data_IF_200525483117
#
_entry.id   IF_200525483117
#
_cell.length_a   1.000
_cell.length_b   1.000
_cell.length_c   1.000
_cell.angle_alpha   90.00
_cell.angle_beta   90.00
_cell.angle_gamma   90.00
#
_symmetry.space_group_name_H-M   'P 1'
#
loop_
_entity.id
_entity.type
_entity.pdbx_description
1 polymer ?
#
# COMPACT_ATOMS: atom_id res chain seq x y z
N UNK A 1 18.18 -10.31 -15.34
CA UNK A 1 17.75 -9.19 -15.30
C UNK A 1 18.85 -8.17 -15.11
N UNK A 2 19.15 -7.05 -15.59
CA UNK A 2 20.23 -5.97 -15.27
C UNK A 2 19.85 -5.82 -13.48
N UNK A 3 20.48 -5.03 -13.20
CA UNK A 3 20.27 -4.57 -11.78
C UNK A 3 21.44 -4.38 -10.76
N UNK A 4 21.34 -4.04 -9.48
CA UNK A 4 21.99 -3.99 -8.62
C UNK A 4 21.21 -4.75 -7.64
N UNK A 5 21.97 -5.94 -6.52
CA UNK A 5 21.32 -6.27 -5.98
C UNK A 5 21.91 -6.06 -4.24
N UNK A 6 21.47 -5.84 -3.17
CA UNK A 6 21.48 -5.57 -1.85
C UNK A 6 21.43 -7.07 -0.68
N UNK A 7 22.41 -7.45 -0.43
CA UNK A 7 22.32 -9.18 0.61
C UNK A 7 23.28 -8.33 1.49
N UNK A 8 21.81 -8.79 2.57
CA UNK A 8 22.61 -8.51 3.72
C UNK A 8 23.90 -9.12 4.43
N UNK A 9 24.98 -8.38 5.06
CA UNK A 9 26.51 -9.00 5.50
C UNK A 9 25.94 -10.03 6.88
N UNK A 10 24.95 -9.66 7.58
CA UNK A 10 24.71 -10.24 8.97
C UNK A 10 23.10 -9.62 9.01
N UNK A 11 22.60 -10.35 10.21
CA UNK A 11 21.65 -10.01 10.66
C UNK A 11 21.48 -8.81 11.17
N UNK A 12 20.55 -8.17 10.54
CA UNK A 12 20.17 -6.55 11.32
C UNK A 12 20.07 -6.55 12.66
N UNK A 13 21.25 -5.82 14.16
CA UNK A 13 20.72 -5.36 15.23
C UNK A 13 19.91 -3.96 15.60
N UNK A 14 19.65 -3.17 14.26
CA UNK A 14 19.27 -2.02 14.54
C UNK A 14 18.56 -1.87 13.58
N UNK A 15 17.54 -1.08 13.44
CA UNK A 15 16.38 -0.51 12.53
C UNK A 15 17.42 -0.04 11.26
N UNK A 16 17.23 -0.23 10.20
CA UNK A 16 18.01 0.88 8.74
C UNK A 16 16.65 1.46 8.25
N UNK A 17 17.10 3.05 8.02
CA UNK A 17 16.21 3.68 7.46
C UNK A 17 16.61 3.57 5.76
N UNK A 18 16.14 3.07 5.06
CA UNK A 18 16.86 2.94 3.36
C UNK A 18 15.89 3.92 2.50
N UNK A 19 15.09 4.90 3.27
CA UNK A 19 14.47 6.15 2.54
C UNK A 19 15.68 6.41 1.62
N UNK A 20 15.40 7.04 0.12
CA UNK A 20 16.52 7.63 -0.54
C UNK A 20 17.16 6.55 -1.42
N UNK A 21 16.94 5.13 -0.78
CA UNK A 21 17.78 3.84 -1.37
C UNK A 21 16.80 3.70 -2.74
N UNK A 22 16.63 4.21 -3.80
CA UNK A 22 15.78 3.67 -5.42
C UNK A 22 16.32 3.99 -6.27
N UNK A 23 15.56 3.11 -7.07
CA UNK A 23 16.49 3.02 -8.31
C UNK A 23 16.83 4.76 -8.90
N UNK A 24 15.61 5.58 -8.82
CA UNK A 24 15.46 6.82 -9.08
C UNK A 24 17.25 7.55 -8.94
N UNK A 25 17.72 7.23 -7.92
CA UNK A 25 18.81 8.05 -7.10
C UNK A 25 19.96 6.94 -6.96
N UNK A 26 19.90 5.69 -7.33
CA UNK A 26 20.94 4.52 -7.46
C UNK A 26 21.68 4.55 -8.54
N UNK A 27 20.17 4.63 -9.92
CA UNK A 27 21.12 4.50 -11.18
C UNK A 27 21.95 5.40 -11.86
N UNK A 28 22.01 6.70 -11.47
CA UNK A 28 22.51 7.90 -12.03
C UNK A 28 24.16 7.20 -11.37
N UNK A 29 24.69 6.36 -10.16
CA UNK A 29 25.81 6.41 -9.21
C UNK A 29 26.38 5.31 -9.75
N UNK A 30 27.78 5.24 -10.02
CA UNK A 30 29.07 4.42 -9.82
C UNK A 30 28.90 3.30 -8.66
N UNK A 31 29.24 2.22 -8.87
CA UNK A 31 29.14 1.10 -7.85
C UNK A 31 29.80 1.86 -6.13
N UNK A 32 31.14 2.17 -6.96
CA UNK A 32 31.75 2.75 -5.19
C UNK A 32 31.11 3.73 -4.48
N UNK A 33 30.36 4.86 -5.40
CA UNK A 33 29.08 5.88 -4.91
C UNK A 33 28.12 5.42 -4.11
N UNK A 34 27.40 3.93 -4.52
CA UNK A 34 26.30 3.67 -4.09
C UNK A 34 27.27 2.88 -2.80
N UNK A 35 28.15 1.83 -2.65
CA UNK A 35 28.40 1.01 -1.65
C UNK A 35 29.11 2.51 -0.64
N UNK A 36 29.60 3.61 -0.77
CA UNK A 36 29.34 4.85 0.23
C UNK A 36 28.52 5.55 0.51
N UNK A 37 27.28 5.69 0.54
CA UNK A 37 25.68 6.13 0.16
C UNK A 37 25.96 5.93 1.93
N UNK A 38 25.40 7.20 2.85
CA UNK A 38 25.24 7.04 4.09
C UNK A 38 23.60 6.55 4.41
N UNK A 39 23.22 5.63 5.41
CA UNK A 39 22.12 5.06 5.74
C UNK A 39 21.98 5.20 7.10
N UNK A 40 20.90 5.69 8.06
CA UNK A 40 21.08 5.76 9.72
C UNK A 40 20.63 4.33 9.64
N UNK A 41 21.12 3.58 10.76
CA UNK A 41 21.42 2.67 10.91
C UNK A 41 21.46 2.93 12.70
N UNK A 42 20.14 2.68 13.52
CA UNK A 42 19.75 3.35 14.93
C UNK A 42 20.01 4.05 15.36
N UNK A 43 21.36 4.40 16.10
CA UNK A 43 21.81 5.96 16.45
C UNK A 43 22.93 6.43 15.40
N UNK A 44 23.31 5.57 14.29
CA UNK A 44 24.45 6.00 13.67
C UNK A 44 24.22 6.04 12.19
N UNK A 45 24.83 6.78 11.73
CA UNK A 45 24.41 6.72 10.05
C UNK A 45 26.05 5.88 9.76
N UNK A 46 26.03 4.73 8.86
CA UNK A 46 27.01 3.71 8.19
C UNK A 46 26.79 3.94 6.62
N UNK A 47 27.92 3.76 6.40
CA UNK A 47 28.35 3.30 4.70
C UNK A 47 27.20 2.06 4.19
N UNK A 48 26.26 1.96 2.97
CA UNK A 48 25.75 0.72 2.68
C UNK A 48 25.99 -0.18 2.40
N UNK A 49 27.58 -0.09 1.95
CA UNK A 49 28.37 -1.75 1.98
C UNK A 49 28.45 -2.24 3.73
N UNK A 50 28.73 -1.06 4.62
CA UNK A 50 28.87 -1.74 5.88
C UNK A 50 27.67 -2.44 5.95
N UNK A 51 26.78 -2.53 5.70
CA UNK A 51 25.61 -3.56 5.76
C UNK A 51 24.86 -4.30 4.86
N UNK A 52 25.49 -4.12 3.47
CA UNK A 52 25.02 -4.77 2.52
C UNK A 52 25.60 -5.44 1.84
N UNK A 53 25.95 -6.61 1.13
CA UNK A 53 27.01 -6.61 -0.27
C UNK A 53 25.95 -6.22 -1.37
N UNK A 54 26.97 -5.25 -1.90
CA UNK A 54 26.26 -4.85 -3.41
C UNK A 54 26.98 -5.35 -4.21
N UNK A 55 26.61 -6.00 -5.67
CA UNK A 55 26.44 -6.77 -6.43
C UNK A 55 25.82 -6.65 -7.61
N UNK A 56 26.40 -6.54 -8.76
CA UNK A 56 25.66 -6.00 -10.11
C UNK A 56 25.89 -4.08 -10.21
N UNK A 57 25.83 -3.65 -11.34
CA UNK A 57 25.41 -2.32 -11.72
C UNK A 57 24.59 -2.01 -11.43
N UNK A 58 24.49 -0.98 -10.68
CA UNK A 58 23.27 0.28 -10.34
C UNK A 58 22.99 0.55 -11.52
N UNK A 59 21.93 -0.21 -12.47
CA UNK A 59 21.27 -0.08 -13.35
C UNK A 59 19.88 -1.15 -13.46
N UNK A 60 18.35 -0.12 -13.59
CA UNK A 60 17.17 -0.95 -13.91
C UNK A 60 16.79 -1.26 -12.35
N UNK A 61 16.71 -2.61 -12.36
CA UNK A 61 16.02 -3.01 -10.73
C UNK A 61 16.72 -2.88 -9.72
N UNK A 62 16.55 -2.58 -8.25
CA UNK A 62 16.94 -2.50 -6.82
C UNK A 62 16.62 -3.95 -6.78
N UNK A 63 17.30 -4.86 -6.36
CA UNK A 63 17.16 -5.93 -5.51
C UNK A 63 17.51 -5.99 -4.10
N UNK A 64 16.54 -6.24 -3.25
CA UNK A 64 17.54 -6.33 -1.48
C UNK A 64 16.65 -8.20 -1.81
N UNK A 65 17.89 -8.69 -1.63
CA UNK A 65 18.14 -10.21 -1.03
C UNK A 65 17.73 -10.44 0.71
N UNK A 66 16.79 -11.22 1.24
CA UNK A 66 16.62 -11.55 2.19
C UNK A 66 16.07 -10.09 3.18
N UNK A 67 14.86 -9.76 2.79
CA UNK A 67 14.13 -8.58 4.03
C UNK A 67 14.06 -8.94 5.35
N UNK A 68 14.51 -7.56 5.92
CA UNK A 68 13.99 -7.72 7.02
C UNK A 68 13.02 -6.42 7.93
N UNK A 69 12.24 -7.09 8.98
CA UNK A 69 11.22 -6.34 10.00
C UNK A 69 11.89 -4.88 9.98
N UNK A 70 13.05 -4.52 10.15
CA UNK A 70 13.91 -3.76 10.55
C UNK A 70 14.61 -2.84 9.31
N UNK A 71 14.24 -3.05 8.54
CA UNK A 71 14.13 -2.45 7.03
C UNK A 71 13.38 -1.07 6.53
N UNK A 72 13.03 -0.30 7.06
CA UNK A 72 12.15 1.21 6.97
C UNK A 72 12.63 1.83 6.01
N UNK A 73 11.11 2.45 5.34
CA UNK A 73 11.35 2.91 4.08
C UNK A 73 11.68 2.99 3.19
N UNK A 74 11.63 1.69 2.25
CA UNK A 74 11.82 1.30 1.16
C UNK A 74 11.34 1.58 0.27
N UNK A 75 11.35 1.80 -0.61
CA UNK A 75 10.85 2.86 -2.15
C UNK A 75 10.27 3.68 -1.59
N UNK A 76 10.75 4.64 -0.22
CA UNK A 76 10.43 5.66 0.34
C UNK A 76 10.09 6.67 -0.93
N UNK A 77 9.21 7.41 -1.83
CA UNK A 77 9.44 8.65 -2.53
C UNK A 77 9.69 8.61 -3.82
N UNK A 78 9.44 6.85 -4.25
CA UNK A 78 10.11 6.35 -5.56
C UNK A 78 9.11 6.71 -6.70
N UNK A 79 10.07 7.18 -7.63
CA UNK A 79 9.76 8.34 -9.21
C UNK A 79 10.48 7.52 -10.03
N UNK A 80 10.15 6.08 -10.24
CA UNK A 80 10.19 5.55 -11.44
C UNK A 80 11.62 4.23 -11.35
N UNK A 81 11.28 3.25 -11.99
CA UNK A 81 12.10 2.36 -11.90
C UNK A 81 11.63 1.08 -10.87
N UNK A 82 12.48 -0.07 -11.24
CA UNK A 82 11.71 -1.05 -10.14
C UNK A 82 12.77 -1.75 -8.83
N UNK A 83 11.85 -1.75 -7.66
CA UNK A 83 12.18 -2.64 -6.46
C UNK A 83 11.55 -3.60 -6.46
N UNK A 84 12.57 -4.89 -5.89
CA UNK A 84 12.23 -6.02 -5.45
C UNK A 84 12.60 -6.10 -4.24
N UNK A 85 11.87 -6.95 -3.16
CA UNK A 85 12.36 -7.37 -1.93
C UNK A 85 11.90 -8.78 -1.73
N UNK A 86 13.06 -9.37 -1.78
CA UNK A 86 12.64 -10.98 -1.09
C UNK A 86 12.56 -10.80 0.28
N UNK A 87 11.62 -11.18 0.78
CA UNK A 87 11.21 -11.06 1.90
C UNK A 87 10.47 -9.95 3.06
N UNK A 88 10.45 -9.60 4.19
CA UNK A 88 9.87 -8.84 4.84
C UNK A 88 10.23 -7.45 5.20
N UNK A 89 9.84 -6.69 4.80
CA UNK A 89 10.36 -4.99 4.90
C UNK A 89 9.56 -4.35 6.43
N UNK A 90 9.98 -3.28 7.17
CA UNK A 90 9.66 -2.82 8.06
C UNK A 90 8.81 -1.89 7.91
N UNK A 91 8.48 -0.58 8.82
CA UNK A 91 7.53 0.47 8.56
C UNK A 91 7.58 1.52 7.12
N UNK A 92 6.77 1.98 6.94
CA UNK A 92 6.53 3.15 5.81
C UNK A 92 7.26 2.66 4.40
N UNK A 93 7.68 1.13 4.07
CA UNK A 93 8.04 0.95 2.20
C UNK A 93 7.04 1.29 1.08
N UNK A 94 7.54 1.70 0.37
CA UNK A 94 6.34 2.88 -0.23
C UNK A 94 5.99 4.19 0.19
N UNK A 95 6.49 4.68 1.18
CA UNK A 95 5.62 6.38 1.70
C UNK A 95 5.97 7.34 0.46
N UNK A 96 5.19 8.16 0.40
CA UNK A 96 4.77 9.21 -0.76
C UNK A 96 5.86 8.62 -2.03
N UNK A 97 5.49 7.57 -2.57
CA UNK A 97 5.89 6.86 -3.79
C UNK A 97 5.07 7.58 -4.97
N UNK A 98 5.64 8.04 -6.18
CA UNK A 98 5.24 8.81 -7.12
C UNK A 98 4.97 8.25 -8.48
N UNK A 99 6.13 7.24 -8.52
CA UNK A 99 5.93 6.21 -10.03
C UNK A 99 6.83 5.19 -9.43
N UNK A 100 6.78 4.01 -10.55
CA UNK A 100 7.87 2.54 -10.23
C UNK A 100 7.04 1.98 -9.83
N UNK A 101 7.74 0.73 -9.72
CA UNK A 101 7.04 -0.52 -9.15
C UNK A 101 7.88 -1.05 -7.87
N UNK A 102 7.56 -1.10 -6.90
CA UNK A 102 7.45 -1.89 -5.81
C UNK A 102 6.49 -3.01 -5.18
N UNK A 103 7.87 -4.44 -5.41
CA UNK A 103 7.66 -5.49 -5.14
C UNK A 103 8.17 -6.25 -3.62
N UNK A 104 6.88 -6.98 -2.98
CA UNK A 104 7.71 -7.32 -1.66
C UNK A 104 6.71 -8.39 -1.47
N UNK A 105 7.93 -9.66 -1.66
CA UNK A 105 7.35 -11.10 -1.03
C UNK A 105 6.53 -11.36 0.17
N UNK A 106 7.26 -10.74 1.17
CA UNK A 106 6.94 -11.47 2.62
C UNK A 106 5.87 -10.04 2.86
N UNK A 107 5.62 -9.56 4.31
CA UNK A 107 4.73 -8.41 5.11
C UNK A 107 5.45 -6.89 5.32
N UNK A 108 4.67 -6.05 5.25
CA UNK A 108 5.50 -5.36 5.66
C UNK A 108 4.53 -4.90 6.73
N UNK A 109 5.54 -3.69 7.38
CA UNK A 109 5.42 -3.20 8.40
C UNK A 109 4.05 -2.38 8.30
N UNK A 110 3.28 -1.09 9.19
CA UNK A 110 3.39 0.23 9.62
C UNK A 110 3.49 1.26 8.14
N UNK A 111 2.46 1.60 7.63
CA UNK A 111 2.16 2.78 7.02
C UNK A 111 2.60 2.28 5.38
N UNK A 112 2.81 1.00 5.14
CA UNK A 112 2.79 0.83 3.81
C UNK A 112 2.09 1.23 2.76
N UNK A 113 2.97 1.90 1.73
CA UNK A 113 2.40 2.77 1.34
C UNK A 113 1.56 4.25 1.35
N UNK A 114 1.75 4.94 2.42
CA UNK A 114 1.28 5.91 2.78
C UNK A 114 1.74 7.13 1.85
N UNK A 115 0.30 7.72 1.57
CA UNK A 115 0.51 8.83 1.28
C UNK A 115 0.86 8.81 -0.27
N UNK A 116 0.89 7.11 -0.66
CA UNK A 116 0.83 7.00 -2.61
C UNK A 116 0.30 7.77 -3.21
N UNK A 117 1.05 8.42 -4.22
CA UNK A 117 0.90 9.67 -5.42
C UNK A 117 0.22 8.98 -6.61
N UNK A 118 1.16 7.82 -7.02
CA UNK A 118 1.60 6.98 -8.10
C UNK A 118 2.84 6.52 -7.96
N UNK A 119 2.61 5.65 -9.22
CA UNK A 119 3.72 3.82 -8.91
C UNK A 119 2.33 2.79 -8.79
N UNK A 120 3.34 1.88 -8.54
CA UNK A 120 2.36 0.16 -8.15
C UNK A 120 3.16 -0.49 -6.76
N UNK A 121 2.50 -0.76 -5.96
CA UNK A 121 3.02 -1.09 -4.45
C UNK A 121 2.51 -2.70 -4.42
N UNK A 122 2.73 -4.41 -5.03
CA UNK A 122 2.47 -5.12 -4.71
C UNK A 122 3.17 -6.17 -3.37
N UNK A 123 2.81 -5.92 -2.64
CA UNK A 123 3.17 -7.10 -1.44
C UNK A 123 2.22 -8.49 -1.61
N UNK A 124 2.94 -9.08 -1.55
CA UNK A 124 2.73 -11.09 -1.17
C UNK A 124 1.71 -11.35 0.17
N UNK A 125 2.52 -10.87 1.25
CA UNK A 125 2.01 -11.10 2.27
C UNK A 125 0.71 -10.10 3.09
N UNK A 126 1.36 -9.97 4.46
CA UNK A 126 0.56 -8.86 5.37
C UNK A 126 0.68 -7.54 5.46
N UNK A 127 0.02 -6.69 5.29
CA UNK A 127 0.86 -5.41 5.81
C UNK A 127 0.10 -4.51 6.87
N UNK A 128 0.49 -3.81 8.12
CA UNK A 128 0.86 -3.96 9.00
C UNK A 128 -0.44 -2.61 9.10
N UNK A 129 -0.85 -1.62 10.42
CA UNK A 129 -1.84 -0.33 10.38
C UNK A 129 -1.53 0.57 9.18
N UNK A 130 -2.22 1.14 9.21
CA UNK A 130 -2.10 2.65 7.98
C UNK A 130 -1.98 2.40 6.89
N UNK A 131 -1.93 1.17 6.59
CA UNK A 131 -1.99 0.68 4.98
C UNK A 131 -2.61 1.84 3.97
N UNK A 132 -1.64 2.12 3.03
CA UNK A 132 -2.43 3.49 2.00
C UNK A 132 -2.64 4.72 2.79
N UNK A 133 -2.88 4.90 4.35
CA UNK A 133 -3.27 5.54 4.97
C UNK A 133 -2.59 6.86 5.33
N UNK A 134 -3.07 7.98 6.01
CA UNK A 134 -2.20 9.48 6.09
C UNK A 134 -1.32 8.98 7.26
N UNK A 135 0.04 9.68 7.01
CA UNK A 135 1.20 9.81 8.32
C UNK A 135 0.32 10.69 9.04
N UNK A 136 0.80 10.81 10.57
CA UNK A 136 0.77 11.68 11.79
C UNK A 136 0.82 13.11 11.38
N UNK A 137 -0.40 13.49 11.25
CA UNK A 137 -0.10 14.91 10.95
C UNK A 137 -0.75 15.20 9.90
N UNK A 138 -0.93 14.47 9.24
CA UNK A 138 -1.11 14.24 7.43
C UNK A 138 -2.73 14.62 6.83
N UNK A 139 -2.87 15.94 6.36
CA UNK A 139 -4.64 16.06 6.12
C UNK A 139 -4.80 14.78 5.09
N UNK A 140 -3.96 14.23 4.24
CA UNK A 140 -4.20 13.40 3.35
C UNK A 140 -3.63 11.42 3.03
N UNK A 141 -4.06 11.06 3.14
CA UNK A 141 -3.49 9.44 2.42
C UNK A 141 -3.40 9.39 1.42
N UNK A 142 -3.67 7.81 0.64
CA UNK A 142 -2.83 7.69 -0.46
C UNK A 142 -3.79 8.97 -1.58
N UNK A 143 -3.01 9.11 -2.81
CA UNK A 143 -3.73 9.97 -3.61
C UNK A 143 -3.76 9.38 -4.76
N UNK A 144 -3.36 8.83 -5.05
CA UNK A 144 -3.09 8.12 -6.55
C UNK A 144 -2.18 6.88 -6.61
N UNK A 145 -1.94 5.84 -7.63
CA UNK A 145 -1.57 4.80 -7.91
C UNK A 145 -2.29 3.79 -7.49
N UNK A 146 -1.74 2.32 -7.46
CA UNK A 146 -2.17 1.16 -6.88
C UNK A 146 -1.84 0.30 -5.87
N UNK A 147 -2.11 -0.03 -4.59
CA UNK A 147 -1.73 -0.70 -3.90
C UNK A 147 -2.34 -2.02 -3.78
N UNK A 148 -1.54 -2.76 -3.84
CA UNK A 148 -2.04 -4.63 -3.61
C UNK A 148 -1.26 -5.37 -2.51
N UNK A 149 -2.44 -6.17 -1.62
CA UNK A 149 -1.65 -6.47 -0.56
C UNK A 149 -2.51 -7.86 -0.76
N UNK A 150 -1.41 -8.92 -0.66
CA UNK A 150 -2.13 -10.37 -1.16
C UNK A 150 -2.41 -10.99 0.20
N UNK A 151 -1.71 -10.77 1.55
CA UNK A 151 -3.03 -10.99 2.90
C UNK A 151 -3.63 -9.81 3.23
N UNK A 152 -3.73 -10.04 4.37
CA UNK A 152 -4.45 -9.37 5.36
C UNK A 152 -3.82 -7.58 5.73
N UNK A 153 -4.59 -6.27 5.60
CA UNK A 153 -4.62 -5.09 6.08
C UNK A 153 -4.70 -4.72 7.49
N UNK A 154 -3.75 -4.22 8.18
CA UNK A 154 -4.17 -4.37 10.10
C UNK A 154 -5.05 -2.95 9.89
N UNK A 155 -5.31 -2.06 11.54
CA UNK A 155 -6.15 -1.24 11.21
C UNK A 155 -6.05 0.41 10.70
N UNK A 156 -6.92 0.78 10.53
CA UNK A 156 -7.11 1.95 9.47
C UNK A 156 -6.11 2.55 8.44
N UNK A 157 -6.01 0.98 7.76
CA UNK A 157 -5.82 0.85 6.50
C UNK A 157 -6.54 2.05 5.39
N UNK A 158 -6.47 2.27 3.91
CA UNK A 158 -7.29 3.36 3.69
C UNK A 158 -7.50 4.88 4.38
N UNK A 159 -6.81 5.13 5.19
CA UNK A 159 -7.29 6.38 6.44
C UNK A 159 -7.09 7.36 5.53
N UNK A 160 -8.06 8.62 5.18
CA UNK A 160 -8.34 9.67 4.53
C UNK A 160 -7.72 9.60 3.17
N UNK A 161 -7.80 8.37 2.64
CA UNK A 161 -7.29 8.05 1.13
C UNK A 161 -8.61 9.20 0.38
N UNK A 162 -7.64 9.87 -0.83
CA UNK A 162 -8.02 10.99 -1.61
C UNK A 162 -8.63 10.16 -3.02
N UNK A 163 -7.47 9.18 -3.31
CA UNK A 163 -7.63 8.58 -4.81
C UNK A 163 -6.80 7.37 -4.86
N UNK A 164 -6.91 7.11 -5.57
CA UNK A 164 -5.80 5.51 -6.31
C UNK A 164 -7.08 4.30 -5.98
N UNK A 165 -5.95 3.43 -5.96
CA UNK A 165 -7.18 1.82 -5.50
C UNK A 165 -6.27 1.27 -4.44
N UNK A 166 -6.86 0.62 -3.66
CA UNK A 166 -6.33 -0.29 -2.64
C UNK A 166 -6.68 -1.57 -2.57
N UNK A 167 -6.46 -2.70 -3.07
CA UNK A 167 -6.84 -4.01 -2.68
C UNK A 167 -6.37 -5.34 -1.64
N UNK A 168 -7.22 -5.29 -1.09
CA UNK A 168 -6.40 -6.29 0.19
C UNK A 168 -7.49 -7.67 -0.12
N UNK A 169 -6.40 -9.12 -0.50
CA UNK A 169 -6.94 -9.91 -0.76
C UNK A 169 -7.61 -10.58 0.44
N UNK A 170 -7.02 -10.91 2.12
CA UNK A 170 -7.38 -11.01 2.89
C UNK A 170 -8.12 -10.15 3.66
N UNK A 171 -8.24 -10.16 4.90
CA UNK A 171 -9.00 -9.41 5.69
C UNK A 171 -8.57 -7.93 6.29
N UNK A 172 -9.32 -6.94 6.41
CA UNK A 172 -8.96 -5.55 6.81
C UNK A 172 -9.47 -5.37 8.43
N UNK A 173 -8.31 -4.80 9.14
CA UNK A 173 -8.83 -4.55 10.31
C UNK A 173 -9.62 -3.62 10.57
N UNK A 174 -9.99 -2.95 11.98
CA UNK A 174 -10.74 -1.94 11.98
C UNK A 174 -10.72 -0.72 11.55
N UNK A 175 -11.39 0.21 11.68
CA UNK A 175 -11.75 1.79 10.50
C UNK A 175 -10.53 1.26 9.84
N UNK A 176 -11.21 0.55 8.90
CA UNK A 176 -10.53 0.75 7.34
C UNK A 176 -11.70 1.89 7.05
N UNK A 177 -10.89 2.70 5.79
CA UNK A 177 -11.58 3.79 5.33
C UNK A 177 -11.66 5.11 6.04
N UNK A 178 -11.36 5.35 7.38
CA UNK A 178 -11.95 6.51 8.40
C UNK A 178 -11.40 7.39 7.76
N UNK A 179 -12.07 8.29 8.05
CA UNK A 179 -11.70 9.93 7.30
C UNK A 179 -11.87 10.02 5.36
N UNK A 180 -12.37 8.70 5.02
CA UNK A 180 -11.98 8.70 3.06
C UNK A 180 -12.51 10.00 2.53
N UNK A 181 -11.79 10.49 1.54
CA UNK A 181 -12.14 11.54 1.26
C UNK A 181 -12.16 11.25 -0.55
N UNK A 182 -11.88 9.97 -1.26
CA UNK A 182 -12.44 9.63 -2.22
C UNK A 182 -11.22 8.46 -2.49
N UNK A 183 -11.61 7.92 -4.07
CA UNK A 183 -10.77 6.75 -3.78
C UNK A 183 -11.66 5.71 -3.63
N UNK A 184 -11.01 4.11 -4.57
CA UNK A 184 -11.34 2.91 -4.13
C UNK A 184 -10.47 1.90 -3.36
N UNK A 185 -11.16 1.40 -2.66
CA UNK A 185 -10.71 0.20 -1.63
C UNK A 185 -11.71 -1.04 -1.75
N UNK A 186 -11.08 -2.12 -1.94
CA UNK A 186 -11.98 -3.37 -2.17
C UNK A 186 -11.21 -5.00 -1.14
N UNK A 187 -11.93 -5.42 -0.30
CA UNK A 187 -11.36 -6.42 0.66
C UNK A 187 -11.73 -7.76 0.19
N UNK A 188 -11.38 -9.00 0.12
CA UNK A 188 -11.65 -9.85 -0.28
C UNK A 188 -12.17 -11.01 0.81
N UNK A 189 -11.69 -10.66 2.08
CA UNK A 189 -12.05 -11.23 3.45
C UNK A 189 -13.22 -10.14 3.93
N UNK A 190 -13.04 -10.19 5.61
CA UNK A 190 -13.84 -9.71 6.55
C UNK A 190 -13.10 -8.28 6.75
N UNK A 191 -14.17 -7.16 7.03
CA UNK A 191 -13.58 -6.48 7.64
C UNK A 191 -14.34 -5.65 8.90
N UNK A 192 -13.37 -5.15 9.84
CA UNK A 192 -13.25 -4.88 11.41
C UNK A 192 -14.24 -3.90 11.47
N UNK A 193 -14.83 -3.51 12.58
CA UNK A 193 -15.43 -2.25 12.84
C UNK A 193 -15.34 -1.15 12.25
N UNK A 194 -16.25 -0.27 12.58
CA UNK A 194 -15.85 1.14 12.12
C UNK A 194 -15.11 1.53 10.80
N UNK A 195 -15.98 0.63 9.75
CA UNK A 195 -15.61 0.77 8.68
C UNK A 195 -15.86 2.50 7.75
N UNK A 196 -15.72 2.92 7.17
CA UNK A 196 -15.93 4.31 6.66
C UNK A 196 -16.39 5.70 7.83
N UNK A 197 -16.05 5.52 8.63
CA UNK A 197 -16.55 6.47 9.51
C UNK A 197 -15.54 7.61 9.40
N UNK A 198 -16.77 8.32 9.07
CA UNK A 198 -16.55 10.22 8.63
C UNK A 198 -15.72 9.88 7.01
N UNK A 199 -15.94 8.94 6.50
CA UNK A 199 -15.97 8.75 4.73
C UNK A 199 -16.99 10.01 4.39
N UNK A 200 -16.45 10.77 3.28
CA UNK A 200 -16.80 12.29 2.54
C UNK A 200 -17.64 11.35 1.10
N UNK A 201 -16.66 10.48 1.03
CA UNK A 201 -17.03 10.13 -0.90
C UNK A 201 -15.74 8.89 -0.89
N UNK A 202 -16.28 7.92 -1.98
CA UNK A 202 -15.14 6.91 -2.76
C UNK A 202 -15.97 5.47 -2.50
N UNK A 203 -15.65 4.31 -2.56
CA UNK A 203 -16.20 3.31 -2.72
C UNK A 203 -15.26 2.26 -2.46
N UNK A 204 -15.87 1.46 -1.22
CA UNK A 204 -15.45 0.43 -0.91
C UNK A 204 -15.93 -0.71 -1.60
N UNK A 205 -15.65 -1.61 -2.03
CA UNK A 205 -16.09 -3.07 -2.22
C UNK A 205 -15.57 -4.23 -1.13
N UNK A 206 -17.06 -4.87 -0.85
CA UNK A 206 -16.41 -5.66 -0.07
C UNK A 206 -18.01 -7.29 -0.63
N UNK A 207 -17.43 -8.48 0.17
CA UNK A 207 -18.14 -9.68 -0.21
C UNK A 207 -19.04 -9.55 0.61
N UNK A 208 -19.19 -9.02 1.67
CA UNK A 208 -20.17 -9.30 2.83
C UNK A 208 -20.59 -8.05 3.53
N UNK A 209 -21.59 -7.87 3.53
CA UNK A 209 -21.76 -6.27 4.86
C UNK A 209 -21.21 -6.22 6.11
N UNK A 210 -20.29 -5.38 6.19
CA UNK A 210 -19.37 -5.43 7.71
C UNK A 210 -20.27 -5.44 8.89
N UNK A 211 -19.45 -4.98 10.06
CA UNK A 211 -20.54 -4.04 11.37
C UNK A 211 -20.09 -2.37 10.89
N UNK A 212 -21.06 -1.83 10.71
CA UNK A 212 -21.14 -0.58 10.15
C UNK A 212 -21.28 0.79 11.18
N UNK A 213 -20.23 1.36 11.07
CA UNK A 213 -20.51 2.57 12.59
C UNK A 213 -22.58 3.36 12.11
N UNK A 214 -22.70 3.97 13.12
CA UNK A 214 -23.52 4.98 12.47
C UNK A 214 -23.51 5.78 11.33
N UNK A 215 -24.81 5.80 10.79
CA UNK A 215 -24.61 6.89 9.65
C UNK A 215 -24.07 6.48 8.12
N UNK A 216 -24.41 4.75 8.31
CA UNK A 216 -24.15 3.81 7.02
C UNK A 216 -26.16 4.08 6.93
N UNK A 217 -26.80 4.16 5.49
CA UNK A 217 -28.13 3.67 5.32
C UNK A 217 -28.06 2.84 3.86
N UNK A 218 -28.23 1.59 4.16
CA UNK A 218 -28.74 0.22 3.14
C UNK A 218 -30.28 0.81 2.49
N UNK A 219 -29.43 1.10 1.01
CA UNK A 219 -30.35 1.66 -0.28
C UNK A 219 -30.67 0.05 -1.09
N UNK A 220 -30.24 -0.84 -0.71
CA UNK A 220 -30.68 -2.36 -1.32
C UNK A 220 -30.05 -2.37 -2.27
N UNK A 221 -30.77 -3.77 -3.33
CA UNK A 221 -29.93 -4.25 -4.47
C UNK A 221 -30.11 -2.84 -5.52
N UNK A 222 -29.45 -2.90 -6.53
CA UNK A 222 -29.16 -2.24 -7.62
C UNK A 222 -28.67 -2.54 -8.32
N UNK A 223 -29.44 -2.17 -9.68
CA UNK A 223 -28.36 -2.74 -10.69
C UNK A 223 -27.37 -1.60 -11.38
N UNK A 224 -25.94 -1.95 -11.56
CA UNK A 224 -24.73 -0.74 -11.38
C UNK A 224 -23.98 -1.46 -12.69
N UNK A 225 -24.27 -1.06 -14.01
CA UNK A 225 -23.98 -1.63 -15.42
C UNK A 225 -22.58 -0.58 -15.09
N UNK A 226 -21.86 0.38 -14.45
CA UNK A 226 -20.51 0.67 -14.04
C UNK A 226 -19.60 -0.70 -13.57
N UNK A 227 -20.82 -1.73 -12.74
CA UNK A 227 -19.56 -2.84 -11.85
C UNK A 227 -18.91 -3.79 -13.37
N UNK A 228 -19.21 -3.71 -14.44
CA UNK A 228 -18.96 -4.72 -15.34
C UNK A 228 -18.14 -3.93 -16.18
N UNK A 229 -18.21 -2.63 -16.63
CA UNK A 229 -16.64 -1.92 -16.65
C UNK A 229 -15.76 -1.85 -15.97
N UNK A 230 -15.79 -1.56 -14.51
CA UNK A 230 -15.01 -1.49 -13.77
C UNK A 230 -14.33 -3.49 -14.03
N UNK A 231 -14.93 -4.37 -13.31
CA UNK A 231 -14.45 -5.65 -13.79
C UNK A 231 -13.26 -6.07 -15.13
N UNK A 232 -13.97 -5.32 -16.03
CA UNK A 232 -12.97 -5.52 -17.37
C UNK A 232 -12.04 -4.37 -17.13
N UNK A 233 -11.95 -3.66 -16.66
CA UNK A 233 -11.12 -2.38 -17.14
C UNK A 233 -10.19 -2.40 -16.03
N UNK A 234 -10.04 -2.70 -14.98
CA UNK A 234 -9.49 -2.99 -13.38
C UNK A 234 -9.70 -4.42 -13.08
N UNK A 235 -8.49 -5.59 -13.54
CA UNK A 235 -8.21 -6.52 -13.42
C UNK A 235 -8.39 -6.90 -11.51
N UNK A 236 -7.63 -5.87 -10.40
CA UNK A 236 -7.76 -6.31 -9.16
C UNK A 236 -9.14 -6.08 -8.94
N UNK A 237 -9.90 -5.41 -9.23
CA UNK A 237 -11.48 -5.41 -9.04
C UNK A 237 -12.47 -6.40 -9.32
N UNK A 238 -11.75 -7.23 -10.36
CA UNK A 238 -12.70 -8.24 -10.72
C UNK A 238 -12.33 -9.28 -9.73
N UNK A 239 -11.88 -9.80 -9.12
CA UNK A 239 -12.17 -11.01 -7.61
C UNK A 239 -13.45 -10.81 -6.71
N UNK A 240 -13.63 -9.20 -6.88
CA UNK A 240 -14.52 -8.60 -5.55
C UNK A 240 -15.89 -8.76 -6.84
N UNK A 241 -16.01 -8.36 -7.70
CA UNK A 241 -17.32 -8.23 -8.63
C UNK A 241 -17.18 -9.00 -9.17
N UNK A 242 -16.50 -9.58 -9.55
CA UNK A 242 -16.95 -10.78 -10.43
C UNK A 242 -17.64 -10.59 -11.92
N UNK A 243 -18.48 -10.81 -12.22
CA UNK A 243 -18.91 -10.56 -13.83
C UNK A 243 -20.93 -9.66 -13.57
N UNK A 244 -21.04 -9.19 -12.11
CA UNK A 244 -22.31 -8.92 -12.00
C UNK A 244 -22.52 -7.47 -11.78
N UNK A 245 -23.67 -7.30 -12.69
CA UNK A 245 -23.85 -5.71 -12.32
C UNK A 245 -25.11 -5.86 -11.27
N UNK A 246 -25.31 -6.42 -10.55
CA UNK A 246 -25.98 -6.05 -9.45
C UNK A 246 -24.58 -5.98 -7.86
N UNK A 247 -25.79 -4.75 -6.94
CA UNK A 247 -24.73 -4.69 -5.73
C UNK A 247 -26.25 -4.24 -4.67
N UNK A 248 -25.74 -4.88 -3.91
CA UNK A 248 -26.18 -4.33 -2.56
C UNK A 248 -25.36 -3.22 -1.94
N UNK A 249 -26.11 -1.99 -2.24
CA UNK A 249 -25.72 -0.94 -1.59
C UNK A 249 -25.69 0.31 -0.15
N UNK A 250 -24.92 0.41 0.26
CA UNK A 250 -25.07 0.86 1.74
C UNK A 250 -24.36 2.34 1.19
N UNK A 251 -25.18 3.91 1.73
CA UNK A 251 -24.43 4.79 1.67
C UNK A 251 -24.06 5.30 2.83
N UNK A 252 -23.11 6.24 3.27
CA UNK A 252 -22.44 6.81 3.99
C UNK A 252 -20.97 7.53 4.12
N UNK A 253 -20.64 8.26 4.54
CA UNK A 253 -21.57 8.53 6.06
C UNK A 253 -21.96 9.89 6.18
N UNK A 254 -23.70 9.40 6.23
CA UNK A 254 -24.57 10.86 6.43
C UNK A 254 -24.04 11.88 7.28
N UNK A 255 -23.50 11.59 8.25
CA UNK A 255 -23.03 12.77 8.81
C UNK A 255 -22.17 13.69 8.51
N UNK A 256 -21.32 13.15 7.08
CA UNK A 256 -20.36 13.87 6.24
C UNK A 256 -21.33 14.11 5.22
N UNK A 257 -22.29 14.43 4.61
CA UNK A 257 -23.19 13.86 3.64
C UNK A 257 -23.22 12.99 2.63
N UNK A 258 -23.36 11.41 3.04
CA UNK A 258 -23.73 10.18 2.75
C UNK A 258 -22.88 9.95 0.81
N UNK A 259 -21.80 10.31 0.85
CA UNK A 259 -21.77 10.28 -0.78
C UNK A 259 -20.80 8.76 -0.85
N UNK A 260 -19.89 8.40 0.07
CA UNK A 260 -19.33 7.31 0.33
C UNK A 260 -20.04 6.07 0.17
N UNK A 261 -19.91 5.43 -0.29
CA UNK A 261 -20.58 4.12 -0.53
C UNK A 261 -19.66 2.82 -0.44
N UNK A 262 -19.92 1.77 -0.14
CA UNK A 262 -20.13 0.61 0.42
C UNK A 262 -20.63 -0.10 -0.59
N UNK A 263 -20.17 -1.48 -1.49
CA UNK A 263 -20.44 -1.70 -2.56
C UNK A 263 -20.41 -3.59 -2.67
N UNK A 264 -21.79 -3.99 -1.83
CA UNK A 264 -21.32 -5.66 -1.90
C UNK A 264 -22.12 -6.76 -3.35
N UNK A 265 -21.16 -6.86 -4.66
CA UNK A 265 -21.62 -7.42 -5.87
C UNK A 265 -22.02 -8.92 -4.90
N UNK A 266 -23.70 -8.82 -6.06
CA UNK A 266 -24.15 -10.33 -6.21
C UNK A 266 -23.33 -11.03 -6.86
#
# INVERSE_FOLDING_TARGET
MSGVSLKPRATLEARVDLSGITPAVTCPLTLRELEGLSVPYGAKSVPLAELFFIEGAPEGVLLIEIGDSRLDGVGAGMLEGELIVDGVVGAWAGRGMGGGVLRIAGDAGDFLGAELSGGRIELAGNAGAHAGGATSGSRRGMSGGVLKIGGNAGPRAAERQRGGLIVIGGDAGEGLATDMIAGTASVGGTIGPLMGRGMKRGTVFTRTVPELPAGFVDTGEQELVALQLLARRVPELKAVIGQSTRARRLVGDTLLGGQGELLVPA
#
